data_IF_376438494309
#
_entry.id   IF_376438494309
#
_cell.length_a   1.000
_cell.length_b   1.000
_cell.length_c   1.000
_cell.angle_alpha   90.00
_cell.angle_beta   90.00
_cell.angle_gamma   90.00
#
_symmetry.space_group_name_H-M   'P 1'
#
loop_
_entity.id
_entity.type
_entity.pdbx_description
1 polymer ?
#
# COMPACT_ATOMS: atom_id res chain seq x y z
N UNK A 1 -37.48 12.52 31.54
CA UNK A 1 -36.09 13.15 31.31
C UNK A 1 -34.99 12.56 31.14
N UNK A 2 -35.27 11.36 32.09
CA UNK A 2 -33.99 10.16 31.91
C UNK A 2 -33.61 9.73 30.59
N UNK A 3 -34.91 9.14 29.65
CA UNK A 3 -34.88 8.65 28.58
C UNK A 3 -34.10 9.58 27.10
N UNK A 4 -34.45 10.77 27.39
CA UNK A 4 -33.85 11.75 26.45
C UNK A 4 -32.52 11.99 26.88
N UNK A 5 -32.07 12.09 27.97
CA UNK A 5 -30.18 12.03 27.47
C UNK A 5 -29.77 11.22 27.54
N UNK A 6 -30.23 9.58 27.53
CA UNK A 6 -29.76 8.49 27.05
C UNK A 6 -29.33 8.46 25.45
N UNK A 7 -30.37 8.78 24.86
CA UNK A 7 -30.35 9.20 23.51
C UNK A 7 -29.61 9.74 22.66
N UNK A 8 -29.30 11.17 23.66
CA UNK A 8 -28.15 12.52 22.97
C UNK A 8 -26.81 11.98 23.03
N UNK A 9 -26.03 10.74 23.76
CA UNK A 9 -25.20 10.46 23.90
C UNK A 9 -24.91 9.26 22.94
N UNK A 10 -25.73 8.65 22.19
CA UNK A 10 -25.52 7.93 21.25
C UNK A 10 -25.43 8.68 19.93
N UNK A 11 -25.48 10.13 19.80
CA UNK A 11 -25.39 10.53 18.26
C UNK A 11 -23.95 11.27 18.29
N UNK A 12 -23.12 11.15 19.07
CA UNK A 12 -21.97 11.70 19.32
C UNK A 12 -20.57 11.10 18.34
N UNK A 13 -20.76 9.59 18.46
CA UNK A 13 -19.75 8.81 18.44
C UNK A 13 -19.00 8.40 16.89
N UNK A 14 -20.24 9.80 15.68
CA UNK A 14 -19.26 9.61 14.02
C UNK A 14 -18.75 10.59 14.75
N UNK A 15 -17.12 10.52 14.71
CA UNK A 15 -16.11 10.86 14.12
C UNK A 15 -15.94 11.24 12.68
N UNK A 16 -16.16 12.30 12.49
CA UNK A 16 -15.99 12.65 11.07
C UNK A 16 -14.54 12.25 10.25
N UNK A 17 -14.80 10.67 9.39
CA UNK A 17 -13.56 10.94 8.62
C UNK A 17 -13.32 12.21 7.79
N UNK A 18 -12.66 13.01 7.91
CA UNK A 18 -12.47 13.92 7.20
C UNK A 18 -11.79 13.79 5.99
N UNK A 19 -12.57 13.69 4.39
CA UNK A 19 -11.45 13.42 3.66
C UNK A 19 -10.34 12.84 3.75
N UNK A 20 -10.58 11.51 3.85
CA UNK A 20 -9.30 10.33 3.71
C UNK A 20 -8.93 10.82 2.25
N UNK A 21 -8.03 11.61 2.05
CA UNK A 21 -7.01 11.02 0.78
C UNK A 21 -7.85 9.45 0.31
N UNK A 22 -7.42 9.31 -0.58
CA UNK A 22 -8.03 8.06 -0.88
C UNK A 22 -6.23 7.29 -1.32
N UNK A 23 -6.47 6.60 -0.19
CA UNK A 23 -4.79 5.98 0.04
C UNK A 23 -5.19 4.60 -0.14
N UNK A 24 -6.59 4.05 0.25
CA UNK A 24 -6.76 3.01 0.63
C UNK A 24 -7.22 2.51 -1.00
N UNK A 25 -6.98 1.27 -1.09
CA UNK A 25 -7.30 0.57 -2.55
C UNK A 25 -5.91 -0.54 -2.92
N UNK A 26 -5.85 -1.22 -4.53
CA UNK A 26 -5.43 -1.80 -5.19
C UNK A 26 -4.54 -0.70 -5.45
N UNK A 27 -3.30 -1.49 -5.52
CA UNK A 27 -1.85 -0.67 -6.64
C UNK A 27 -1.25 -1.88 -7.03
N UNK A 28 -0.83 -1.56 -8.62
CA UNK A 28 0.21 -2.14 -9.44
C UNK A 28 1.33 -1.94 -9.68
N UNK A 29 1.98 -2.50 -10.42
CA UNK A 29 3.26 -2.51 -11.28
C UNK A 29 3.04 -4.01 -12.13
N UNK A 30 3.58 -3.96 -12.96
CA UNK A 30 3.71 -5.02 -13.77
C UNK A 30 4.75 -4.46 -15.27
N UNK A 31 6.02 -5.16 -14.96
CA UNK A 31 7.27 -4.78 -15.73
C UNK A 31 7.53 -6.17 -17.07
N UNK A 32 7.26 -6.21 -18.23
CA UNK A 32 7.49 -6.94 -19.01
C UNK A 32 8.98 -6.92 -19.68
N UNK A 33 9.75 -7.79 -19.72
CA UNK A 33 11.20 -8.06 -21.10
C UNK A 33 10.74 -8.52 -22.14
N UNK A 34 11.32 -7.86 -23.36
CA UNK A 34 11.14 -8.45 -24.53
C UNK A 34 11.59 -10.12 -24.77
N UNK A 35 11.85 -10.82 -23.57
CA UNK A 35 11.80 -12.47 -23.93
C UNK A 35 10.90 -12.77 -22.94
N UNK A 36 9.74 -12.09 -22.86
CA UNK A 36 8.58 -12.65 -21.78
C UNK A 36 9.04 -12.74 -20.33
N UNK A 37 9.94 -11.96 -19.97
CA UNK A 37 10.40 -11.91 -18.12
C UNK A 37 9.25 -10.83 -17.51
N UNK A 38 9.02 -11.44 -16.24
CA UNK A 38 8.00 -11.05 -15.61
C UNK A 38 7.98 -10.63 -14.41
N UNK A 39 8.12 -9.29 -14.14
CA UNK A 39 7.84 -8.49 -12.76
C UNK A 39 6.81 -8.15 -12.50
N UNK A 40 5.93 -8.85 -11.45
CA UNK A 40 4.15 -8.29 -11.25
C UNK A 40 4.53 -7.79 -9.62
N UNK A 41 4.09 -6.26 -9.25
CA UNK A 41 3.80 -5.86 -7.98
C UNK A 41 2.49 -5.74 -7.52
N UNK A 42 2.04 -6.21 -6.47
CA UNK A 42 0.56 -6.07 -6.19
C UNK A 42 0.48 -5.57 -4.64
N UNK A 43 -0.11 -4.60 -4.24
CA UNK A 43 0.07 -4.02 -3.05
C UNK A 43 -1.40 -3.04 -3.09
N UNK A 44 -1.98 -4.07 -1.87
CA UNK A 44 -3.53 -3.90 -1.39
C UNK A 44 -3.84 -2.83 -0.08
N UNK A 45 -3.90 -1.90 0.30
CA UNK A 45 -3.76 -1.13 1.38
C UNK A 45 -5.92 -0.97 2.03
N UNK A 46 -5.82 -1.90 2.66
CA UNK A 46 -6.82 -1.55 3.32
C UNK A 46 -7.34 -0.90 4.35
N UNK A 47 -8.65 -0.54 4.50
CA UNK A 47 -9.51 0.78 5.31
C UNK A 47 -8.85 0.20 6.85
N UNK A 48 -8.74 -0.91 7.01
CA UNK A 48 -8.52 -1.14 8.73
C UNK A 48 -7.35 -0.74 9.42
N UNK A 49 -6.47 0.28 8.33
CA UNK A 49 -4.85 -0.03 8.35
C UNK A 49 -4.11 -1.02 8.59
N UNK A 50 -4.54 -2.30 7.61
CA UNK A 50 -4.04 -3.22 7.37
C UNK A 50 -3.32 -3.82 5.49
N UNK A 51 -2.16 -4.32 5.55
CA UNK A 51 -2.00 -4.37 4.10
C UNK A 51 -1.47 -5.72 3.72
N UNK A 52 -1.66 -6.00 2.21
CA UNK A 52 -1.10 -7.33 1.64
C UNK A 52 -0.73 -7.18 0.53
N UNK A 53 0.62 -7.49 0.58
CA UNK A 53 1.83 -7.66 -0.34
C UNK A 53 2.03 -8.69 -1.39
N UNK A 54 2.37 -8.58 -2.43
CA UNK A 54 2.81 -9.82 -3.82
C UNK A 54 3.49 -9.41 -4.42
N UNK A 55 4.91 -9.80 -4.69
CA UNK A 55 6.07 -9.95 -5.56
C UNK A 55 5.53 -11.45 -6.62
N UNK A 56 5.28 -11.59 -7.78
CA UNK A 56 5.74 -12.40 -8.64
C UNK A 56 6.71 -12.00 -9.93
N UNK A 57 7.47 -13.09 -9.84
CA UNK A 57 8.86 -12.86 -10.83
C UNK A 57 8.49 -14.41 -12.03
N UNK A 58 8.53 -14.37 -12.87
CA UNK A 58 8.77 -15.67 -14.19
C UNK A 58 10.09 -14.98 -14.95
N UNK A 59 11.20 -15.31 -14.60
CA UNK A 59 12.60 -15.09 -15.75
C UNK A 59 12.87 -16.52 -16.19
N UNK A 60 12.58 -16.11 -17.80
CA UNK A 60 12.83 -17.82 -18.61
C UNK A 60 14.10 -18.61 -18.10
N UNK A 61 15.35 -17.72 -17.61
CA UNK A 61 16.60 -17.97 -17.91
C UNK A 61 16.74 -17.74 -16.12
N UNK A 62 16.00 -17.36 -15.00
CA UNK A 62 16.23 -17.51 -13.71
C UNK A 62 16.58 -18.67 -12.76
N UNK A 63 17.23 -18.56 -11.97
CA UNK A 63 17.14 -19.98 -10.70
C UNK A 63 17.08 -19.48 -9.85
N UNK A 64 15.84 -19.44 -8.97
CA UNK A 64 15.03 -20.55 -9.55
C UNK A 64 14.06 -19.57 -10.85
N UNK A 65 13.03 -19.86 -11.55
CA UNK A 65 12.91 -19.40 -12.88
C UNK A 65 11.20 -18.48 -12.39
N UNK A 66 10.89 -18.99 -11.14
CA UNK A 66 9.65 -18.52 -10.63
C UNK A 66 9.99 -17.84 -9.25
N UNK A 67 9.43 -17.09 -8.97
CA UNK A 67 9.57 -16.46 -7.44
C UNK A 67 8.25 -15.51 -7.10
N UNK A 68 7.99 -16.15 -6.08
CA UNK A 68 6.45 -15.35 -5.20
C UNK A 68 7.31 -15.14 -3.82
N UNK A 69 7.41 -13.75 -3.52
CA UNK A 69 7.68 -13.12 -2.36
C UNK A 69 6.26 -12.81 -1.60
N UNK A 70 5.81 -12.20 -0.40
CA UNK A 70 4.38 -11.94 0.13
C UNK A 70 5.30 -11.33 1.26
N UNK A 71 4.59 -10.04 1.77
CA UNK A 71 4.29 -9.54 2.83
C UNK A 71 3.08 -9.00 3.26
N UNK A 72 3.04 -8.58 4.53
CA UNK A 72 1.68 -8.35 5.20
C UNK A 72 1.73 -7.22 6.52
N UNK A 73 0.85 -6.77 6.77
CA UNK A 73 1.18 -5.80 8.43
C UNK A 73 -0.09 -4.33 8.40
N UNK A 74 0.76 -3.51 8.63
CA UNK A 74 -0.01 -2.24 9.16
C UNK A 74 0.39 -1.17 8.35
N UNK A 75 -0.17 0.09 7.75
CA UNK A 75 -0.31 0.91 7.09
C UNK A 75 -0.57 2.30 8.00
N UNK A 76 -0.16 3.26 8.23
CA UNK A 76 -0.10 4.68 8.57
C UNK A 76 -0.41 5.94 7.61
N UNK A 77 -1.31 6.64 7.73
CA UNK A 77 -0.89 8.09 6.90
C UNK A 77 -0.34 9.08 7.31
N UNK A 78 0.44 9.85 7.06
CA UNK A 78 1.00 11.16 7.82
C UNK A 78 0.72 12.40 6.35
N UNK A 79 0.17 12.84 5.78
CA UNK A 79 0.27 14.05 4.74
C UNK A 79 -0.05 13.22 3.77
N UNK A 80 1.30 12.82 2.83
CA UNK A 80 1.14 12.45 1.20
C UNK A 80 2.13 11.03 1.66
N UNK A 81 2.88 10.87 3.38
CA UNK A 81 3.66 9.63 3.47
C UNK A 81 2.93 8.40 4.28
N UNK A 82 2.83 7.42 3.46
CA UNK A 82 2.70 6.09 4.15
C UNK A 82 3.35 5.31 4.78
N UNK A 83 3.70 5.19 5.93
CA UNK A 83 4.57 4.04 6.94
C UNK A 83 4.02 2.62 7.08
N UNK A 84 4.59 1.57 6.62
CA UNK A 84 4.65 0.23 6.82
C UNK A 84 4.92 0.23 7.93
N UNK A 85 4.48 -1.31 8.53
CA UNK A 85 5.35 -1.84 9.78
C UNK A 85 4.72 -3.45 9.46
N UNK A 86 5.30 -4.24 9.97
CA UNK A 86 5.38 -5.36 9.86
C UNK A 86 5.70 -6.29 11.19
N UNK A 87 5.37 -6.55 12.40
CA UNK A 87 5.77 -7.23 13.28
C UNK A 87 5.96 -8.85 13.03
N UNK A 88 7.41 -9.45 13.41
CA UNK A 88 7.58 -10.48 13.31
C UNK A 88 6.93 -11.84 14.15
N UNK A 89 5.98 -11.29 14.93
CA UNK A 89 5.28 -12.41 15.64
C UNK A 89 3.99 -12.79 14.79
N UNK A 90 3.28 -11.68 14.31
CA UNK A 90 1.97 -12.00 13.83
C UNK A 90 1.55 -11.62 12.59
N UNK A 91 3.10 -11.07 11.90
CA UNK A 91 2.75 -11.24 10.15
C UNK A 91 3.67 -12.00 9.27
N UNK A 92 3.96 -12.46 10.28
CA UNK A 92 5.19 -13.76 9.70
C UNK A 92 4.49 -14.61 9.58
N UNK A 93 5.33 -15.98 8.19
CA UNK A 93 4.17 -17.15 8.42
C UNK A 93 5.51 -17.99 7.28
N UNK A 94 5.09 -19.04 7.22
CA UNK A 94 5.49 -19.93 5.45
C UNK A 94 5.64 -18.95 4.64
N UNK A 95 4.17 -18.38 4.49
CA UNK A 95 4.33 -17.47 3.21
C UNK A 95 4.36 -16.12 3.05
N UNK A 96 4.08 -15.35 4.42
CA UNK A 96 4.33 -14.33 4.38
C UNK A 96 5.62 -13.44 5.14
N UNK A 97 7.10 -13.78 4.41
CA UNK A 97 8.52 -13.35 4.62
C UNK A 97 9.00 -12.31 4.56
N UNK A 98 8.59 -11.14 3.90
CA UNK A 98 8.64 -10.03 3.44
C UNK A 98 8.63 -9.05 4.87
N UNK A 99 10.17 -8.39 5.29
CA UNK A 99 9.91 -7.26 6.09
C UNK A 99 9.80 -6.07 5.54
N UNK A 100 8.12 -5.78 5.75
CA UNK A 100 8.56 -4.04 5.58
C UNK A 100 8.03 -3.16 6.61
N UNK A 101 8.87 -3.22 8.27
CA UNK A 101 8.96 -2.89 8.98
C UNK A 101 9.94 -1.71 8.60
N UNK A 102 9.21 -0.49 8.94
CA UNK A 102 9.72 1.11 8.84
C UNK A 102 9.73 1.53 6.99
N UNK A 103 9.12 0.94 6.24
CA UNK A 103 9.38 0.83 4.54
C UNK A 103 8.24 2.12 4.73
N UNK A 104 8.79 3.30 3.74
CA UNK A 104 7.57 4.65 3.15
C UNK A 104 7.30 4.41 2.18
N UNK A 105 6.36 5.12 1.89
CA UNK A 105 6.04 5.15 0.13
C UNK A 105 5.00 6.97 0.49
N UNK A 106 5.84 7.66 -0.28
CA UNK A 106 4.89 8.47 -0.80
C UNK A 106 3.65 8.42 -1.81
N UNK A 107 2.08 8.68 -1.48
CA UNK A 107 1.39 9.20 -1.99
C UNK A 107 1.76 10.28 -3.41
N UNK A 108 1.57 9.93 -4.25
CA UNK A 108 1.65 10.90 -5.59
C UNK A 108 0.51 10.55 -6.28
N UNK A 109 -0.10 11.97 -6.26
CA UNK A 109 -1.76 12.21 -7.08
C UNK A 109 -1.68 13.66 -7.61
N UNK A 110 -2.59 13.83 -8.54
CA UNK A 110 -2.15 15.35 -9.21
C UNK A 110 -2.98 16.43 -7.92
N UNK A 111 -2.16 17.41 -7.91
CA UNK A 111 -3.24 18.39 -7.15
C UNK A 111 -4.59 18.72 -7.80
N UNK A 112 -5.41 19.02 -6.46
CA UNK A 112 -7.08 19.22 -6.90
C UNK A 112 -6.58 21.11 -7.60
N UNK A 113 -5.33 21.83 -7.11
CA UNK A 113 -4.69 23.25 -7.82
C UNK A 113 -4.49 23.09 -9.30
N UNK A 114 -3.77 22.28 -9.34
CA UNK A 114 -3.52 21.88 -10.45
C UNK A 114 -4.30 21.86 -11.53
N UNK A 115 -4.28 22.86 -12.45
CA UNK A 115 -5.34 22.96 -13.53
C UNK A 115 -4.92 22.47 -14.97
N UNK A 116 -3.83 21.86 -15.22
CA UNK A 116 -2.99 21.64 -16.52
C UNK A 116 -3.93 20.57 -16.92
N UNK A 117 -3.80 20.20 -18.35
CA UNK A 117 -4.24 18.64 -18.63
C UNK A 117 -3.49 17.71 -18.90
N UNK A 118 -2.23 17.89 -17.85
CA UNK A 118 -1.27 16.71 -17.59
C UNK A 118 -1.98 15.63 -16.66
N UNK A 119 -1.67 14.51 -17.59
CA UNK A 119 -2.19 13.30 -16.72
C UNK A 119 -0.95 12.68 -15.74
N UNK A 120 -1.49 12.56 -14.51
CA UNK A 120 -0.60 12.37 -13.37
C UNK A 120 -1.73 10.96 -12.75
N UNK A 121 -0.36 9.71 -13.16
CA UNK A 121 -1.58 8.25 -12.29
C UNK A 121 -1.11 8.52 -11.21
N UNK A 122 -2.43 8.51 -10.18
CA UNK A 122 -2.28 7.87 -8.43
C UNK A 122 -0.95 6.88 -8.75
N UNK A 123 -0.32 7.04 -7.48
CA UNK A 123 0.60 6.45 -7.52
C UNK A 123 1.05 6.07 -6.35
N UNK A 124 1.84 5.15 -5.48
CA UNK A 124 2.87 4.97 -4.02
C UNK A 124 4.51 4.77 -4.48
N UNK A 125 5.16 6.19 -4.44
CA UNK A 125 6.55 5.78 -4.55
C UNK A 125 7.01 5.57 -3.29
N UNK A 126 7.99 3.53 -2.91
CA UNK A 126 8.73 3.65 -1.94
C UNK A 126 10.28 4.56 -2.01
N UNK A 127 10.07 5.42 -1.04
CA UNK A 127 11.20 6.17 -0.49
C UNK A 127 12.02 5.70 0.39
N UNK A 128 12.04 4.42 1.19
CA UNK A 128 12.84 3.78 2.22
C UNK A 128 12.10 2.29 2.31
N UNK A 129 13.15 1.25 2.30
CA UNK A 129 12.32 0.30 2.54
C UNK A 129 14.05 -0.58 3.00
N UNK A 130 14.01 -1.80 3.38
CA UNK A 130 15.35 -2.35 3.61
C UNK A 130 14.69 -3.61 2.96
N UNK A 131 13.93 -4.05 2.11
CA UNK A 131 13.62 -5.07 1.10
C UNK A 131 14.07 -4.38 0.06
N UNK A 132 15.63 -4.82 -0.52
CA UNK A 132 16.55 -4.24 -1.38
C UNK A 132 15.97 -3.62 -3.02
N UNK A 133 15.00 -4.42 -3.79
CA UNK A 133 14.16 -3.80 -4.89
C UNK A 133 13.19 -2.83 -4.81
N UNK A 134 12.66 -2.88 -3.45
CA UNK A 134 11.27 -1.69 -3.06
C UNK A 134 11.85 -0.48 -3.05
N UNK A 135 13.18 -0.21 -2.73
CA UNK A 135 13.35 1.40 -2.93
C UNK A 135 13.90 2.30 -4.65
N UNK A 136 12.97 3.00 -4.40
CA UNK A 136 12.58 3.94 -5.56
C UNK A 136 11.04 3.16 -6.72
N UNK A 137 10.65 1.83 -6.05
CA UNK A 137 10.02 1.86 -7.05
C UNK A 137 8.55 2.38 -6.72
N UNK A 138 8.05 2.53 -7.92
CA UNK A 138 6.30 2.77 -8.07
C UNK A 138 5.47 1.72 -7.78
N UNK A 139 4.42 1.78 -7.22
CA UNK A 139 3.31 0.96 -7.78
C UNK A 139 1.99 2.03 -8.02
N UNK A 140 1.11 2.01 -8.80
CA UNK A 140 -0.09 2.55 -9.38
C UNK A 140 -1.49 2.54 -9.09
N UNK A 141 -2.15 3.16 -8.90
CA UNK A 141 -3.26 2.63 -7.96
C UNK A 141 -4.36 2.52 -9.60
N UNK A 142 -4.70 1.05 -8.97
CA UNK A 142 -6.15 0.41 -9.99
C UNK A 142 -7.15 1.58 -10.01
#
# INVERSE_FOLDING_TARGET
>A
MKLLLTTLLILFSFTTFGQSKGFAGDYNRTLNTTENDILDYKLTLNQDGTFVFHYYSKIKNGIPPEVNKYGKGKWTAKDNLITFSSNKQEDFDEKYTLDFNTSKARFVTKNPRDKSDRIIKTKLAFVESEIPWMQRMDVFKI
#
